data_IF_162068553896
#
_entry.id   IF_162068553896
#
_cell.length_a   1.000
_cell.length_b   1.000
_cell.length_c   1.000
_cell.angle_alpha   90.00
_cell.angle_beta   90.00
_cell.angle_gamma   90.00
#
_symmetry.space_group_name_H-M   'P 1'
#
loop_
_entity.id
_entity.type
_entity.pdbx_description
1 polymer ?
#
# COMPACT_ATOMS: atom_id res chain seq x y z
N UNK A 1 -19.42 -1.68 -23.41
CA UNK A 1 -19.22 -2.94 -22.66
C UNK A 1 -17.42 -3.05 -22.12
N UNK A 2 -17.62 -3.04 -20.57
CA UNK A 2 -16.00 -2.50 -20.44
C UNK A 2 -15.05 -3.84 -20.77
N UNK A 3 -14.44 -3.36 -21.61
CA UNK A 3 -12.98 -4.22 -21.56
C UNK A 3 -12.78 -4.80 -20.37
N UNK A 4 -12.52 -5.68 -19.80
CA UNK A 4 -12.11 -6.69 -18.57
C UNK A 4 -10.84 -7.00 -19.12
N UNK A 5 -9.70 -5.80 -18.83
CA UNK A 5 -8.38 -5.94 -18.42
C UNK A 5 -7.71 -7.01 -17.76
N UNK A 6 -7.02 -7.33 -17.89
CA UNK A 6 -7.14 -8.79 -16.82
C UNK A 6 -5.87 -7.99 -15.17
N UNK A 7 -6.18 -6.73 -15.18
CA UNK A 7 -5.69 -5.65 -14.26
C UNK A 7 -6.39 -5.25 -13.30
N UNK A 8 -6.22 -5.19 -11.52
CA UNK A 8 -7.00 -4.78 -10.55
C UNK A 8 -7.05 -3.02 -10.94
N UNK A 9 -8.98 -2.96 -10.46
CA UNK A 9 -8.98 -1.49 -10.92
C UNK A 9 -8.20 -0.45 -10.13
N UNK A 10 -8.15 0.67 -10.62
CA UNK A 10 -7.56 2.10 -10.22
C UNK A 10 -8.60 2.30 -8.98
N UNK A 11 -7.92 2.60 -8.36
CA UNK A 11 -8.78 3.44 -6.88
C UNK A 11 -8.65 5.08 -6.98
N UNK A 12 -9.32 5.94 -7.05
CA UNK A 12 -8.96 7.39 -6.90
C UNK A 12 -9.09 7.62 -4.98
N UNK A 13 -8.26 9.56 -5.24
CA UNK A 13 -8.49 9.97 -3.85
C UNK A 13 -10.05 9.68 -3.04
N UNK A 14 -10.74 9.89 -3.61
CA UNK A 14 -12.17 10.11 -3.45
C UNK A 14 -13.15 8.35 -2.61
N UNK A 15 -12.86 7.73 -3.82
CA UNK A 15 -13.03 5.95 -3.27
C UNK A 15 -12.09 5.98 -2.16
N UNK A 16 -10.97 6.42 -2.54
CA UNK A 16 -10.39 5.77 -1.05
C UNK A 16 -11.11 6.34 -0.12
N UNK A 17 -11.05 7.53 -0.26
CA UNK A 17 -11.81 8.53 1.34
C UNK A 17 -13.18 7.49 1.77
N UNK A 18 -14.29 7.56 0.64
CA UNK A 18 -15.26 6.63 1.38
C UNK A 18 -15.13 5.16 1.72
N UNK A 19 -13.90 4.49 1.41
CA UNK A 19 -13.92 3.30 1.69
C UNK A 19 -12.92 3.16 3.11
N UNK A 20 -11.85 4.35 3.64
CA UNK A 20 -11.65 4.52 4.69
C UNK A 20 -12.92 4.94 5.99
N UNK A 21 -13.68 5.78 5.49
CA UNK A 21 -14.78 6.11 6.25
C UNK A 21 -15.85 5.11 6.52
N UNK A 22 -16.25 3.98 5.25
CA UNK A 22 -16.74 3.06 5.52
C UNK A 22 -16.62 2.32 6.99
N UNK A 23 -15.19 2.30 7.29
CA UNK A 23 -14.24 1.37 7.84
C UNK A 23 -14.78 1.87 9.83
N UNK A 24 -15.12 1.22 10.17
CA UNK A 24 -16.04 1.48 11.75
C UNK A 24 -15.48 0.23 12.60
N UNK A 25 -15.84 0.29 14.18
CA UNK A 25 -15.77 -0.94 15.14
C UNK A 25 -14.14 -1.16 15.35
N UNK A 26 -13.58 -2.23 16.00
CA UNK A 26 -12.85 -2.27 17.07
C UNK A 26 -11.07 -2.40 15.81
N UNK A 27 -11.53 -2.71 14.41
CA UNK A 27 -10.76 -3.14 13.15
C UNK A 27 -10.44 -2.07 12.84
N UNK A 28 -11.10 -1.32 12.68
CA UNK A 28 -11.07 0.32 12.22
C UNK A 28 -10.04 1.04 11.58
N UNK A 29 -8.94 1.13 12.54
CA UNK A 29 -7.53 1.54 12.49
C UNK A 29 -6.62 0.95 11.60
N UNK A 30 -6.65 -0.38 12.31
CA UNK A 30 -5.81 -1.72 11.80
C UNK A 30 -6.13 -1.70 10.04
N UNK A 31 -7.46 -1.94 9.72
CA UNK A 31 -7.83 -1.72 8.38
C UNK A 31 -7.44 -0.37 7.83
N UNK A 32 -7.49 0.36 8.50
CA UNK A 32 -7.02 1.84 7.40
C UNK A 32 -5.64 1.74 7.50
N UNK A 33 -4.92 1.41 8.41
CA UNK A 33 -3.24 1.34 7.99
C UNK A 33 -3.31 0.44 7.00
N UNK A 34 -3.65 -0.46 6.94
CA UNK A 34 -3.53 -2.00 5.41
C UNK A 34 -3.92 -1.07 4.21
N UNK A 35 -4.82 -0.15 4.59
CA UNK A 35 -5.68 0.51 2.98
C UNK A 35 -4.55 1.30 2.66
N UNK A 36 -3.80 2.46 3.56
CA UNK A 36 -2.98 3.12 3.09
C UNK A 36 -1.60 2.72 2.81
N UNK A 37 -0.96 2.00 3.90
CA UNK A 37 0.17 0.89 3.01
C UNK A 37 0.35 0.64 1.49
N UNK A 38 -0.99 -0.28 1.36
CA UNK A 38 -1.12 -0.04 0.05
C UNK A 38 -1.52 0.89 -0.81
N UNK A 39 -1.64 1.94 -0.68
CA UNK A 39 -2.09 3.30 -1.50
C UNK A 39 -0.92 4.52 -1.55
N UNK A 40 0.34 4.13 -0.73
CA UNK A 40 0.56 5.05 -0.06
C UNK A 40 2.66 4.89 -0.04
N UNK A 41 2.32 3.62 0.29
CA UNK A 41 3.73 3.10 0.56
C UNK A 41 3.98 1.95 -0.74
N UNK A 42 2.76 1.35 -1.65
CA UNK A 42 2.74 0.65 -2.66
C UNK A 42 3.25 -0.72 -2.26
N UNK A 43 3.07 -1.12 -0.84
CA UNK A 43 2.99 -2.35 -0.13
C UNK A 43 2.31 -3.72 -0.98
N UNK A 44 3.09 -4.60 -0.84
CA UNK A 44 2.04 -6.03 -1.48
C UNK A 44 1.54 -6.66 -0.30
N UNK A 45 -0.01 -7.28 -0.63
CA UNK A 45 -0.33 -7.81 0.07
C UNK A 45 0.22 -8.67 1.35
N UNK A 46 1.16 -9.49 1.15
CA UNK A 46 1.99 -10.69 1.39
C UNK A 46 2.98 -9.62 2.20
N UNK A 47 3.52 -8.49 1.80
CA UNK A 47 4.79 -7.50 2.67
C UNK A 47 4.15 -7.22 3.55
N UNK A 48 2.62 -6.40 3.79
CA UNK A 48 2.09 -6.00 4.61
C UNK A 48 1.81 -6.72 5.66
N UNK A 49 0.99 -8.49 5.37
CA UNK A 49 1.13 -9.47 6.45
C UNK A 49 2.28 -9.54 7.24
N UNK A 50 3.32 -9.41 6.66
CA UNK A 50 4.50 -9.86 7.20
C UNK A 50 5.17 -8.83 7.54
N UNK A 51 4.74 -7.81 7.59
CA UNK A 51 5.32 -6.68 8.39
C UNK A 51 5.22 -6.85 10.34
N UNK A 52 6.62 -6.52 11.00
CA UNK A 52 6.65 -6.41 12.69
C UNK A 52 6.58 -5.07 12.77
N UNK A 53 5.96 -4.41 14.10
CA UNK A 53 6.40 -3.68 15.01
C UNK A 53 8.05 -2.92 14.69
N UNK A 54 8.63 -3.98 14.71
CA UNK A 54 10.08 -3.38 15.14
C UNK A 54 10.55 -3.19 13.19
N UNK A 55 9.60 -3.42 12.60
CA UNK A 55 10.14 -3.06 10.88
C UNK A 55 9.61 -1.50 10.65
N UNK A 56 8.47 -1.00 11.55
CA UNK A 56 7.67 0.34 11.29
C UNK A 56 8.12 1.49 12.26
N UNK A 57 8.69 0.87 14.03
CA UNK A 57 8.95 2.01 14.82
C UNK A 57 9.76 1.32 16.18
N UNK A 58 10.70 2.13 16.46
CA UNK A 58 11.42 2.06 17.21
C UNK A 58 11.56 2.33 18.58
N UNK A 59 11.17 1.68 19.07
CA UNK A 59 10.49 1.24 20.27
C UNK A 59 11.60 2.16 21.78
N UNK A 60 12.80 1.89 21.01
CA UNK A 60 14.11 3.06 22.20
C UNK A 60 13.58 4.49 21.75
N UNK A 61 13.27 4.99 20.53
CA UNK A 61 13.13 6.49 20.55
C UNK A 61 11.68 6.63 20.38
N UNK A 62 10.96 5.68 20.73
CA UNK A 62 9.39 6.00 20.95
C UNK A 62 8.75 6.67 19.59
N UNK A 63 9.46 6.24 18.31
CA UNK A 63 8.93 6.77 17.21
C UNK A 63 8.84 6.31 15.75
N UNK A 64 7.80 6.42 15.12
CA UNK A 64 7.75 5.67 13.75
C UNK A 64 9.04 5.91 12.86
N UNK A 65 9.50 4.97 12.21
CA UNK A 65 10.29 4.77 11.23
C UNK A 65 9.98 5.52 10.11
N UNK A 66 10.58 5.99 9.30
CA UNK A 66 10.89 6.93 7.72
C UNK A 66 10.77 5.58 6.73
N UNK A 67 11.70 5.16 7.32
CA UNK A 67 12.30 3.48 6.11
C UNK A 67 12.01 2.11 6.79
N UNK A 68 11.33 1.58 5.97
CA UNK A 68 10.23 -0.09 6.22
C UNK A 68 11.66 -0.77 5.26
N UNK A 69 12.31 -1.41 6.06
CA UNK A 69 13.30 -2.61 5.18
C UNK A 69 12.21 -3.82 4.91
N UNK A 70 11.62 -3.46 3.95
CA UNK A 70 11.27 -5.70 3.42
C UNK A 70 12.54 -6.46 3.60
N UNK A 71 12.43 -7.29 4.66
CA UNK A 71 13.31 -8.81 4.40
C UNK A 71 13.02 -9.31 3.66
N UNK A 72 13.99 -10.14 3.29
CA UNK A 72 14.04 -11.11 2.07
C UNK A 72 12.99 -12.26 2.10
N UNK A 73 12.16 -12.34 3.48
CA UNK A 73 11.25 -13.77 3.79
C UNK A 73 9.76 -12.90 3.18
N UNK A 74 10.15 -11.67 2.96
CA UNK A 74 8.58 -10.83 2.70
C UNK A 74 8.37 -10.35 1.21
N UNK A 75 9.04 -10.62 0.27
CA UNK A 75 9.43 -10.02 -1.35
C UNK A 75 9.29 -11.27 -1.93
N UNK A 76 8.81 -11.09 -3.27
CA UNK A 76 8.57 -12.61 -4.38
C UNK A 76 10.49 -12.66 -5.01
N UNK A 77 10.88 -13.70 -4.67
CA UNK A 77 12.61 -13.35 -5.59
C UNK A 77 13.61 -12.84 -4.71
N UNK A 78 12.67 -12.91 -3.43
CA UNK A 78 14.39 -12.90 -2.04
C UNK A 78 15.28 -11.35 -2.49
N UNK A 79 14.79 -10.28 -2.54
CA UNK A 79 15.25 -9.28 -2.49
C UNK A 79 15.28 -8.26 -1.52
N UNK A 80 15.98 -7.64 -0.98
CA UNK A 80 15.62 -6.50 -0.16
C UNK A 80 15.12 -5.31 -0.60
N UNK A 81 14.12 -4.57 -0.01
CA UNK A 81 14.19 -3.12 -0.77
C UNK A 81 13.50 -2.48 0.60
N UNK A 82 13.69 -0.76 0.23
CA UNK A 82 13.06 -0.08 1.41
C UNK A 82 11.75 0.40 0.62
N UNK A 83 11.19 0.23 1.56
CA UNK A 83 9.65 1.15 1.11
C UNK A 83 9.44 2.88 2.43
N UNK A 84 9.07 3.79 1.62
CA UNK A 84 9.12 4.93 2.34
C UNK A 84 7.57 5.25 3.18
N UNK A 85 7.92 5.61 4.38
CA UNK A 85 6.50 5.71 5.38
C UNK A 85 6.31 7.34 5.40
N UNK A 86 6.20 8.39 4.51
CA UNK A 86 6.33 9.77 4.40
C UNK A 86 5.16 10.37 4.81
N UNK A 87 4.09 9.69 4.51
CA UNK A 87 2.42 10.67 4.19
C UNK A 87 2.08 10.46 5.50
N UNK A 88 1.83 12.18 5.89
CA UNK A 88 1.79 12.68 7.22
C UNK A 88 0.30 11.48 7.62
N UNK A 89 -1.06 11.63 6.85
CA UNK A 89 -1.83 10.87 6.76
C UNK A 89 -1.90 9.60 7.84
N UNK A 90 -0.82 8.43 6.77
CA UNK A 90 -0.76 7.49 7.17
C UNK A 90 0.15 7.18 8.67
N UNK A 91 0.97 7.78 8.29
CA UNK A 91 1.88 8.06 9.89
C UNK A 91 0.85 8.77 10.79
N UNK A 92 -0.27 9.75 10.98
CA UNK A 92 -1.11 9.67 12.03
C UNK A 92 -1.76 8.70 12.43
N UNK A 93 -2.45 8.08 11.43
CA UNK A 93 -3.45 6.86 11.42
C UNK A 93 -2.31 5.59 12.35
N UNK A 94 -1.18 5.29 11.34
CA UNK A 94 -0.12 4.26 12.47
C UNK A 94 0.04 4.72 13.89
N UNK A 95 0.17 6.32 14.04
CA UNK A 95 0.38 6.34 15.35
C UNK A 95 -0.87 6.05 16.33
N UNK A 96 -2.63 6.44 15.77
CA UNK A 96 -3.04 6.37 16.35
C UNK A 96 -3.56 4.83 16.78
N UNK A 97 -2.88 3.54 15.63
CA UNK A 97 -3.73 2.49 15.79
C UNK A 97 -2.44 1.45 16.60
N UNK A 98 -0.79 2.19 16.84
CA UNK A 98 0.02 1.91 18.00
C UNK A 98 -0.32 1.88 19.21
N UNK A 99 -0.80 3.26 19.29
CA UNK A 99 -1.28 4.03 20.77
C UNK A 99 -2.28 2.94 21.17
N UNK A 100 -3.06 2.52 20.41
CA UNK A 100 -4.22 0.81 20.85
C UNK A 100 -3.49 -0.53 21.10
N UNK A 101 -2.65 -0.71 21.27
CA UNK A 101 -1.36 -1.80 21.22
C UNK A 101 -0.47 -1.31 22.21
N UNK A 102 -0.46 -0.93 23.19
CA UNK A 102 0.28 -0.25 24.50
C UNK A 102 1.28 -1.18 25.26
N UNK A 103 -0.49 -2.70 25.34
CA UNK A 103 1.07 -4.15 25.72
C UNK A 103 1.11 -4.43 24.89
N UNK A 104 1.68 -4.36 23.84
CA UNK A 104 2.01 -5.62 23.06
C UNK A 104 2.57 -4.85 21.97
N UNK A 105 3.78 -4.07 22.03
CA UNK A 105 4.93 -3.31 21.40
C UNK A 105 5.91 -4.42 21.34
N UNK A 106 5.99 -5.40 21.61
CA UNK A 106 7.06 -6.43 20.99
C UNK A 106 7.66 -5.83 19.35
N UNK A 107 9.27 -6.04 19.53
CA UNK A 107 9.60 -5.35 18.18
C UNK A 107 9.21 -6.56 16.98
N UNK A 108 9.15 -7.77 17.61
CA UNK A 108 9.03 -8.96 16.58
C UNK A 108 7.22 -9.45 16.78
N UNK A 109 6.77 -9.05 17.31
CA UNK A 109 5.11 -8.95 17.33
C UNK A 109 4.84 -8.60 15.73
N UNK A 110 3.60 -9.26 15.29
CA UNK A 110 3.11 -8.74 13.99
C UNK A 110 2.11 -7.40 14.27
N UNK A 111 2.91 -6.19 13.05
CA UNK A 111 2.25 -5.41 13.00
C UNK A 111 0.56 -5.10 13.24
N UNK A 112 0.03 -5.68 12.17
CA UNK A 112 -1.34 -6.32 12.01
C UNK A 112 -1.35 -7.61 12.41
N UNK A 113 -2.10 -7.55 13.39
CA UNK A 113 -2.89 -8.78 14.08
C UNK A 113 -3.78 -9.44 13.17
N UNK A 114 -3.67 -10.95 12.72
CA UNK A 114 -5.20 -11.10 12.73
C UNK A 114 -6.16 -11.71 13.76
N UNK A 115 -7.36 -12.25 13.47
CA UNK A 115 -8.46 -12.33 14.41
C UNK A 115 -7.71 -13.50 15.31
N UNK A 116 -6.89 -14.57 14.63
CA UNK A 116 -5.78 -15.04 15.78
C UNK A 116 -4.86 -14.94 16.17
N UNK A 117 -4.96 -13.40 16.48
CA UNK A 117 -3.86 -13.02 17.32
C UNK A 117 -2.44 -12.90 16.63
N UNK A 118 -2.18 -13.85 15.61
CA UNK A 118 -0.77 -13.94 15.08
C UNK A 118 -0.92 -13.05 13.60
N UNK A 119 0.26 -12.96 12.69
CA UNK A 119 0.28 -12.32 11.22
C UNK A 119 -0.65 -12.99 10.70
N UNK A 120 -1.19 -12.19 9.74
CA UNK A 120 -2.56 -12.59 8.67
C UNK A 120 -1.71 -13.45 7.68
N UNK A 121 -2.29 -14.74 6.99
CA UNK A 121 -1.66 -15.19 5.79
C UNK A 121 -1.46 -14.00 4.83
N UNK A 122 -1.14 -14.01 3.43
CA UNK A 122 -1.34 -13.64 2.12
C UNK A 122 -2.98 -13.58 1.73
N UNK A 123 -2.89 -14.38 1.90
CA UNK A 123 -4.50 -14.77 1.41
C UNK A 123 -5.88 -14.05 2.43
N UNK A 124 -5.89 -14.40 3.57
CA UNK A 124 -5.96 -13.45 4.60
C UNK A 124 -6.59 -11.96 4.48
N UNK A 125 -5.15 -11.37 4.11
CA UNK A 125 -4.91 -10.21 4.29
C UNK A 125 -5.90 -9.64 2.76
N UNK A 126 -5.22 -10.32 2.00
CA UNK A 126 -6.03 -9.94 0.79
C UNK A 126 -7.39 -10.01 0.42
N UNK A 127 -8.01 -10.82 1.36
CA UNK A 127 -9.40 -10.72 1.45
C UNK A 127 -9.95 -10.12 2.30
N UNK A 128 -9.24 -9.67 3.45
CA UNK A 128 -9.85 -8.48 4.24
C UNK A 128 -9.68 -6.99 3.47
N UNK A 129 -8.54 -6.84 2.62
CA UNK A 129 -8.24 -5.52 1.59
C UNK A 129 -9.86 -5.82 0.68
N UNK A 130 -10.03 -6.80 0.30
CA UNK A 130 -11.19 -6.97 -0.81
C UNK A 130 -12.63 -6.65 0.41
N UNK A 131 -12.62 -7.18 1.45
CA UNK A 131 -13.52 -7.03 2.27
C UNK A 131 -14.28 -5.62 2.17
N UNK A 132 -12.97 -4.49 2.87
CA UNK A 132 -12.96 -3.32 3.07
C UNK A 132 -13.72 -2.50 1.53
N UNK A 133 -13.48 -2.83 0.49
CA UNK A 133 -13.86 -2.12 -1.18
C UNK A 133 -15.02 -2.45 -0.77
N UNK A 134 -15.44 -4.15 -0.51
CA UNK A 134 -16.39 -4.01 -0.62
C UNK A 134 -17.93 -3.62 0.18
N UNK A 135 -17.39 -3.32 1.14
CA UNK A 135 -18.04 -2.44 2.49
C UNK A 135 -18.48 -1.24 1.48
N UNK A 136 -17.53 -0.50 1.48
CA UNK A 136 -17.61 0.95 0.44
C UNK A 136 -18.10 1.22 -0.39
N UNK A 137 -18.86 -0.41 -1.41
CA UNK A 137 -19.69 0.05 -2.52
C UNK A 137 -18.39 0.21 -3.64
N UNK A 138 -17.37 0.00 -3.37
CA UNK A 138 -16.38 0.05 -4.56
C UNK A 138 -15.42 -1.04 -5.35
N UNK A 139 -15.55 -1.18 -6.34
CA UNK A 139 -15.28 -2.29 -7.38
C UNK A 139 -13.64 -2.19 -7.32
N UNK A 140 -12.88 -2.86 -6.12
CA UNK A 140 -11.64 -3.14 -6.17
C UNK A 140 -11.65 -4.53 -5.30
N UNK A 141 -9.53 -4.55 -5.48
CA UNK A 141 -9.38 -6.04 -4.92
C UNK A 141 -8.03 -5.72 -4.03
N UNK A 142 -7.57 -6.95 -3.91
CA UNK A 142 -5.80 -6.14 -2.57
C UNK A 142 -4.92 -5.65 -3.62
N UNK A 143 -4.79 -6.08 -5.30
CA UNK A 143 -3.93 -5.26 -5.67
C UNK A 143 -4.22 -3.53 -6.37
N UNK A 144 -5.20 -3.34 -5.93
CA UNK A 144 -5.77 -2.25 -6.55
C UNK A 144 -5.16 -0.64 -5.90
N UNK A 145 -4.79 -0.55 -4.59
CA UNK A 145 -4.25 0.56 -3.66
C UNK A 145 -2.79 0.71 -4.29
N UNK A 146 -1.98 -0.77 -4.28
CA UNK A 146 -0.32 -0.64 -5.53
C UNK A 146 -0.46 -0.27 -6.63
N UNK A 147 -1.38 -0.94 -7.55
CA UNK A 147 -1.66 -0.38 -8.89
C UNK A 147 -2.29 1.61 -8.50
N UNK A 148 -2.92 2.25 -7.54
CA UNK A 148 -3.49 3.48 -7.20
C UNK A 148 -1.90 4.13 -7.03
N UNK A 149 -1.33 3.18 -6.34
CA UNK A 149 0.67 3.93 -5.90
C UNK A 149 1.08 4.22 -7.30
N UNK A 150 1.22 3.19 -8.28
CA UNK A 150 1.92 3.45 -9.17
C UNK A 150 1.68 4.28 -10.76
N UNK A 151 0.13 4.48 -10.49
CA UNK A 151 -0.29 5.02 -11.23
C UNK A 151 -0.77 6.74 -10.78
N UNK A 152 -0.28 6.64 -9.93
CA UNK A 152 0.34 7.63 -9.51
C UNK A 152 1.62 8.93 -9.16
N UNK A 153 2.45 7.74 -9.03
CA UNK A 153 3.36 8.12 -9.44
C UNK A 153 4.05 8.48 -10.54
N UNK A 154 3.80 7.45 -12.03
CA UNK A 154 3.63 8.02 -13.15
C UNK A 154 2.73 9.79 -13.23
N UNK A 155 1.87 9.57 -12.85
CA UNK A 155 1.37 10.96 -13.25
C UNK A 155 1.46 12.13 -12.48
N UNK A 156 2.89 11.64 -11.62
CA UNK A 156 3.40 12.99 -11.48
C UNK A 156 4.37 13.17 -11.68
N UNK A 157 4.87 12.05 -13.05
CA UNK A 157 6.43 12.53 -13.91
C UNK A 157 7.82 11.39 -13.00
N UNK A 158 7.12 10.54 -12.33
CA UNK A 158 8.13 9.84 -11.46
C UNK A 158 9.24 9.09 -12.57
N UNK A 159 10.18 9.17 -12.15
CA UNK A 159 10.94 8.50 -13.42
C UNK A 159 10.71 6.09 -13.56
N UNK A 160 10.55 6.09 -14.35
CA UNK A 160 10.40 4.79 -14.64
C UNK A 160 11.48 3.97 -13.62
N UNK A 161 12.91 3.99 -13.21
CA UNK A 161 13.52 3.60 -12.64
C UNK A 161 12.86 3.49 -10.98
N UNK A 162 12.92 4.76 -10.48
CA UNK A 162 12.24 5.21 -9.25
C UNK A 162 11.15 4.42 -9.20
N UNK A 163 10.24 4.29 -10.20
CA UNK A 163 8.81 3.77 -9.89
C UNK A 163 9.08 2.01 -9.99
N UNK A 164 10.01 1.58 -10.58
CA UNK A 164 10.11 0.20 -10.60
C UNK A 164 10.87 0.04 -9.46
N UNK A 165 11.66 0.72 -8.45
CA UNK A 165 12.53 0.25 -6.99
C UNK A 165 11.16 0.22 -6.03
N UNK A 166 10.42 0.98 -5.83
CA UNK A 166 9.35 1.57 -5.22
C UNK A 166 8.48 0.74 -5.22
N UNK A 167 8.28 0.11 -6.34
CA UNK A 167 7.58 -1.25 -6.67
C UNK A 167 7.85 -2.44 -5.98
N UNK A 168 9.45 -2.79 -6.44
CA UNK A 168 10.06 -3.98 -5.92
C UNK A 168 9.69 -5.04 -7.20
N UNK A 169 10.10 -4.21 -8.55
CA UNK A 169 9.67 -5.28 -9.53
C UNK A 169 11.23 -5.82 -10.30
N UNK A 170 11.21 -7.27 -10.49
CA UNK A 170 12.46 -7.47 -10.85
C UNK A 170 12.62 -7.35 -12.31
N UNK A 171 11.48 -6.56 -13.19
CA UNK A 171 11.49 -6.52 -14.31
C UNK A 171 10.60 -5.45 -14.59
N UNK A 172 11.60 -4.33 -15.44
CA UNK A 172 10.95 -2.78 -16.08
C UNK A 172 9.37 -3.53 -16.98
N UNK A 173 9.58 -4.06 -17.17
CA UNK A 173 8.03 -4.78 -17.98
C UNK A 173 7.12 -5.03 -17.14
N UNK A 174 7.21 -5.27 -15.91
CA UNK A 174 5.85 -5.24 -15.15
C UNK A 174 5.38 -4.06 -14.63
N UNK A 175 6.32 -2.97 -14.61
CA UNK A 175 6.30 -1.27 -14.73
C UNK A 175 5.86 -0.58 -16.03
N UNK A 176 6.30 -1.12 -16.91
CA UNK A 176 5.68 -0.56 -18.42
C UNK A 176 4.08 -0.86 -18.61
N UNK A 177 3.77 -1.64 -17.90
CA UNK A 177 2.51 -1.79 -18.13
C UNK A 177 1.02 -0.85 -17.62
N UNK A 178 2.03 0.15 -16.83
CA UNK A 178 0.98 1.13 -15.97
C UNK A 178 1.38 2.52 -16.52
N UNK A 179 2.48 2.50 -17.76
CA UNK A 179 2.93 3.89 -18.36
C UNK A 179 2.15 3.74 -19.58
N UNK A 180 1.90 3.03 -20.19
CA UNK A 180 1.46 2.44 -21.87
C UNK A 180 0.05 2.94 -22.21
N UNK A 181 -1.02 3.25 -21.06
CA UNK A 181 -2.46 3.63 -21.70
C UNK A 181 -3.21 5.01 -20.85
N UNK A 182 -2.37 5.89 -20.32
CA UNK A 182 -3.24 6.98 -20.46
C UNK A 182 -3.43 7.93 -21.26
N UNK A 183 -4.36 8.22 -22.09
CA UNK A 183 -4.34 9.26 -23.19
C UNK A 183 -3.97 10.31 -22.29
N UNK A 184 -4.59 10.84 -21.11
CA UNK A 184 -4.20 12.10 -20.69
C UNK A 184 -2.67 12.24 -19.91
N UNK A 185 -2.02 11.74 -19.47
CA UNK A 185 -0.48 11.43 -19.54
C UNK A 185 -0.26 11.66 -20.86
N UNK A 186 -0.51 11.01 -22.18
CA UNK A 186 0.06 11.52 -23.44
C UNK A 186 -0.22 12.77 -24.01
N UNK A 187 -1.26 13.16 -23.80
CA UNK A 187 -2.07 14.83 -23.86
C UNK A 187 -0.60 15.62 -23.20
N UNK A 188 -0.34 15.34 -22.20
CA UNK A 188 0.25 16.52 -20.86
C UNK A 188 1.81 16.59 -21.63
N UNK A 189 2.27 15.32 -21.83
CA UNK A 189 3.79 15.37 -22.65
C UNK A 189 3.53 15.95 -23.55
N UNK A 190 2.81 16.08 -24.32
CA UNK A 190 2.86 16.68 -25.97
C UNK A 190 2.64 18.41 -25.70
N UNK A 191 1.94 18.43 -24.20
CA UNK A 191 1.53 20.09 -24.04
C UNK A 191 2.98 20.59 -23.32
N UNK A 192 3.31 19.73 -22.79
CA UNK A 192 5.26 20.44 -22.75
C UNK A 192 5.89 20.88 -23.37
N UNK A 193 6.16 20.31 -24.56
CA UNK A 193 6.82 20.40 -26.00
C UNK A 193 6.31 22.33 -26.62
N UNK A 194 5.23 22.13 -26.40
CA UNK A 194 4.67 23.81 -26.76
C UNK A 194 5.05 24.90 -25.80
N UNK A 195 5.59 24.89 -24.47
CA UNK A 195 5.71 25.38 -23.81
C UNK A 195 7.88 26.17 -24.31
#
# INVERSE_FOLDING_TARGET
MAVKSGQAPFVNEHELQITLESLKGANSLRNKCVLLFSHFIGLRSKEIAALTIGDVYDIRLMAIKEIIRLKRGYTKGKKFREAFLVDPTTIDILTKYLETRKEDLSADAPLFRSQKGGHFSANTMQRMIGLCYKKAGINASSHSGRRSFATNLIRRNADIYSIQQLMGHSSISTTQIYFTSDPLLLKEQIYKLSQ
#
